data_IF_890878814559
#
_entry.id   IF_890878814559
#
_cell.length_a   1.000
_cell.length_b   1.000
_cell.length_c   1.000
_cell.angle_alpha   90.00
_cell.angle_beta   90.00
_cell.angle_gamma   90.00
#
_symmetry.space_group_name_H-M   'P 1'
#
loop_
_entity.id
_entity.type
_entity.pdbx_description
1 polymer ?
#
# COMPACT_ATOMS: atom_id res chain seq x y z
N UNK A 1 -4.25 11.15 12.88
CA UNK A 1 -4.57 11.43 11.44
C UNK A 1 -5.23 10.04 10.41
N UNK A 2 -6.02 10.33 9.53
CA UNK A 2 -7.11 9.66 9.08
C UNK A 2 -6.70 9.48 7.70
N UNK A 3 -5.84 8.37 7.02
CA UNK A 3 -6.19 7.55 5.56
C UNK A 3 -6.74 7.75 5.03
N UNK A 4 -6.83 7.08 3.82
CA UNK A 4 -8.55 7.16 2.94
C UNK A 4 -7.72 6.19 1.97
N UNK A 5 -8.92 5.27 1.52
CA UNK A 5 -9.01 3.92 0.32
C UNK A 5 -8.24 4.81 -0.87
N UNK A 6 -7.68 4.10 -2.15
CA UNK A 6 -7.56 4.69 -3.43
C UNK A 6 -7.63 3.78 -4.00
N UNK A 7 -8.36 4.05 -5.42
CA UNK A 7 -7.52 3.39 -6.65
C UNK A 7 -6.40 3.43 -7.77
N UNK A 8 -5.70 3.24 -7.91
CA UNK A 8 -4.60 3.11 -9.48
C UNK A 8 -4.56 2.22 -10.37
N UNK A 9 -3.77 2.71 -11.15
CA UNK A 9 -3.79 1.78 -12.49
C UNK A 9 -3.25 0.82 -12.32
N UNK A 10 -3.23 -0.58 -12.93
CA UNK A 10 -2.34 -1.80 -12.62
C UNK A 10 -2.27 -2.62 -13.65
N UNK A 11 -1.17 -2.43 -14.94
CA UNK A 11 -1.77 -3.22 -16.06
C UNK A 11 -2.56 -3.52 -16.55
N UNK A 12 -3.81 -2.21 -17.02
CA UNK A 12 -4.90 -2.51 -17.89
C UNK A 12 -5.93 -2.87 -16.66
N UNK A 13 -5.80 -2.83 -15.42
CA UNK A 13 -6.96 -3.37 -14.26
C UNK A 13 -6.97 -1.67 -13.17
N UNK A 14 -7.20 -2.21 -12.39
CA UNK A 14 -7.41 -1.51 -10.89
C UNK A 14 -7.05 -2.25 -9.94
N UNK A 15 -5.57 -1.48 -8.92
CA UNK A 15 -5.50 -2.06 -7.59
C UNK A 15 -6.09 -1.47 -6.53
N UNK A 16 -5.55 -1.00 -5.64
CA UNK A 16 -6.39 -0.70 -4.82
C UNK A 16 -5.35 -0.45 -3.27
N UNK A 17 -5.07 0.60 -2.46
CA UNK A 17 -4.24 0.59 -1.74
C UNK A 17 -5.07 1.71 -0.27
N UNK A 18 -4.55 1.60 0.64
CA UNK A 18 -4.85 2.54 1.34
C UNK A 18 -3.33 3.92 1.84
N UNK A 19 -3.78 5.38 1.76
CA UNK A 19 -3.10 6.14 1.44
C UNK A 19 -3.01 7.36 2.61
N UNK A 20 -1.92 7.48 3.29
CA UNK A 20 -2.13 8.31 5.03
C UNK A 20 -0.56 9.75 3.99
N UNK A 21 -1.45 11.10 4.20
CA UNK A 21 -0.90 12.22 4.04
C UNK A 21 -0.83 12.72 5.42
N UNK A 22 0.90 13.54 5.40
CA UNK A 22 1.60 14.12 6.44
C UNK A 22 1.17 15.50 6.89
N UNK A 23 0.15 15.71 7.85
CA UNK A 23 -0.56 17.10 8.21
C UNK A 23 0.19 18.55 7.29
N UNK A 24 1.15 18.14 7.13
CA UNK A 24 2.14 19.56 6.36
C UNK A 24 1.68 19.10 4.47
N UNK A 25 0.78 17.75 4.60
CA UNK A 25 0.84 17.78 2.86
C UNK A 25 1.35 17.25 1.66
N UNK A 26 2.71 17.13 2.36
CA UNK A 26 3.93 16.85 1.85
C UNK A 26 5.16 16.02 2.41
N UNK A 27 5.68 15.31 1.35
CA UNK A 27 6.83 14.42 2.06
C UNK A 27 7.29 13.30 1.11
N UNK A 28 8.54 12.97 1.55
CA UNK A 28 9.31 11.73 0.59
C UNK A 28 8.08 10.56 0.16
N UNK A 29 7.65 9.43 -0.72
CA UNK A 29 6.87 8.48 -0.15
C UNK A 29 7.74 7.12 -0.10
N UNK A 30 6.22 6.26 0.80
CA UNK A 30 6.78 5.28 1.39
C UNK A 30 5.64 4.52 0.83
N UNK A 31 5.89 2.96 0.35
CA UNK A 31 5.49 1.92 0.11
C UNK A 31 5.38 1.04 1.06
N UNK A 32 4.38 0.49 1.63
CA UNK A 32 3.94 -0.06 2.91
C UNK A 32 3.63 -1.87 2.48
N UNK A 33 4.41 -2.88 2.37
CA UNK A 33 3.66 -4.22 1.74
C UNK A 33 3.02 -4.77 2.86
N UNK A 34 1.84 -5.03 2.64
CA UNK A 34 1.44 -6.27 3.70
C UNK A 34 1.67 -7.22 4.26
N UNK A 35 1.32 -7.82 5.31
CA UNK A 35 1.81 -9.40 5.67
C UNK A 35 0.81 -10.22 5.04
N UNK A 36 0.52 -11.40 5.46
CA UNK A 36 -0.04 -12.87 4.88
C UNK A 36 -1.43 -12.30 5.12
N UNK A 37 -1.74 -11.81 6.19
CA UNK A 37 -3.04 -11.68 6.24
C UNK A 37 -3.86 -10.89 5.75
N UNK A 38 -3.65 -9.81 4.48
CA UNK A 38 -3.74 -9.29 3.95
C UNK A 38 -4.02 -7.38 4.49
N UNK A 39 -4.56 -6.40 3.64
CA UNK A 39 -4.61 -5.19 3.94
C UNK A 39 -5.45 -5.10 5.05
N UNK A 40 -5.13 -5.05 6.19
CA UNK A 40 -4.99 -5.22 7.71
C UNK A 40 -5.05 -3.88 8.19
N UNK A 41 -5.96 -3.56 9.42
CA UNK A 41 -6.03 -2.56 10.56
C UNK A 41 -4.35 -2.09 10.81
N UNK A 42 -3.98 -3.04 11.16
CA UNK A 42 -2.60 -2.98 11.60
C UNK A 42 -1.77 -2.64 10.53
N UNK A 43 -1.61 -2.76 9.49
CA UNK A 43 -1.27 -2.12 8.32
C UNK A 43 -1.51 -0.47 7.88
N UNK A 44 -2.59 -0.52 8.04
CA UNK A 44 -3.22 0.64 7.84
C UNK A 44 -2.76 1.75 8.81
N UNK A 45 -2.74 0.75 10.39
CA UNK A 45 -1.74 2.25 11.53
C UNK A 45 -0.06 2.47 11.14
N UNK A 46 0.75 1.42 10.46
CA UNK A 46 1.53 1.40 9.85
C UNK A 46 2.04 2.81 9.23
N UNK A 47 0.94 2.83 8.16
CA UNK A 47 1.32 3.62 7.35
C UNK A 47 0.36 5.17 7.77
N UNK A 48 -0.58 5.11 8.63
CA UNK A 48 -1.09 6.35 9.65
C UNK A 48 0.13 6.96 10.56
N UNK A 49 1.15 5.68 10.62
CA UNK A 49 2.32 6.14 11.72
C UNK A 49 3.47 7.28 10.73
N UNK A 50 3.95 6.57 9.74
CA UNK A 50 4.88 6.71 8.30
C UNK A 50 4.37 8.33 7.55
N UNK A 51 2.78 8.41 8.07
CA UNK A 51 2.42 9.68 7.73
C UNK A 51 2.45 10.65 9.00
N UNK A 52 2.52 10.58 10.14
CA UNK A 52 2.78 11.24 10.84
C UNK A 52 4.21 11.68 11.47
N UNK A 53 4.99 11.05 10.85
CA UNK A 53 6.49 11.57 11.15
C UNK A 53 7.06 12.08 9.36
N UNK A 54 5.99 12.21 8.77
CA UNK A 54 5.97 13.31 7.41
C UNK A 54 6.44 12.43 6.30
N UNK A 55 6.15 11.41 6.14
CA UNK A 55 5.99 10.64 4.75
C UNK A 55 4.79 10.90 4.34
N UNK A 56 4.51 10.12 3.22
CA UNK A 56 3.12 10.27 2.35
C UNK A 56 3.27 8.89 2.11
N UNK A 57 2.58 7.61 2.50
CA UNK A 57 2.67 6.18 2.95
C UNK A 57 1.54 5.51 2.25
N UNK A 58 1.60 5.07 0.95
CA UNK A 58 0.78 4.25 0.36
C UNK A 58 0.86 2.44 1.38
N UNK A 59 0.20 2.01 1.65
CA UNK A 59 0.08 0.57 1.84
C UNK A 59 -1.09 -0.46 0.74
N UNK A 60 -0.28 -1.31 -0.22
CA UNK A 60 -1.21 -1.16 -1.26
C UNK A 60 -1.78 -2.82 -1.04
N UNK A 61 -3.25 -3.09 -1.58
CA UNK A 61 -3.79 -4.28 -1.10
C UNK A 61 -3.48 -5.15 -2.10
N UNK A 62 -2.38 -6.19 -2.17
CA UNK A 62 -2.18 -7.69 -2.97
C UNK A 62 -3.46 -8.36 -3.11
N UNK A 63 -3.97 -8.49 -2.12
CA UNK A 63 -5.19 -9.40 -2.19
C UNK A 63 -6.26 -8.94 -2.53
N UNK A 64 -6.64 -7.57 -3.61
CA UNK A 64 -7.45 -7.43 -3.62
C UNK A 64 -9.06 -7.57 -3.25
N UNK A 65 -9.06 -6.97 -1.88
CA UNK A 65 -10.01 -6.48 -0.98
C UNK A 65 -10.07 -7.48 0.03
N UNK A 66 -9.77 -8.61 -0.15
CA UNK A 66 -9.24 -10.06 0.97
C UNK A 66 -8.24 -9.56 1.94
N UNK A 67 -8.94 -10.13 3.15
CA UNK A 67 -8.01 -10.36 4.46
C UNK A 67 -8.81 -10.82 5.26
N UNK A 68 -7.89 -11.53 6.54
CA UNK A 68 -8.15 -13.13 7.49
C UNK A 68 -7.72 -12.58 8.81
N UNK A 69 -8.60 -13.61 9.23
CA UNK A 69 -7.48 -13.38 10.66
C UNK A 69 -7.43 -15.05 11.35
N UNK A 70 -7.73 -16.06 10.11
CA UNK A 70 -7.61 -17.28 10.29
C UNK A 70 -6.11 -17.80 9.67
N UNK A 71 -5.58 -18.70 9.79
CA UNK A 71 -3.67 -18.92 9.41
C UNK A 71 -3.99 -19.88 8.94
N UNK A 72 -4.68 -20.79 8.34
CA UNK A 72 -5.25 -21.66 7.15
C UNK A 72 -5.84 -20.86 5.72
N UNK A 73 -6.60 -19.75 6.24
CA UNK A 73 -6.83 -18.91 5.30
C UNK A 73 -5.89 -17.88 4.38
N UNK A 74 -5.10 -17.08 5.51
CA UNK A 74 -3.86 -16.63 5.06
C UNK A 74 -2.91 -17.35 4.26
N UNK A 75 -2.81 -18.57 5.08
CA UNK A 75 -1.99 -19.65 3.93
C UNK A 75 -2.13 -19.60 2.72
N UNK A 76 -3.38 -20.07 1.91
CA UNK A 76 -4.38 -20.00 1.10
C UNK A 76 -4.32 -18.72 0.10
N UNK A 77 -4.44 -17.47 0.49
CA UNK A 77 -4.27 -16.52 -0.03
C UNK A 77 -3.38 -16.04 -0.36
N UNK A 78 -2.01 -16.17 0.77
CA UNK A 78 -0.68 -16.49 -0.18
C UNK A 78 -0.05 -17.14 -0.86
N UNK A 79 -0.64 -18.32 -1.20
CA UNK A 79 -0.12 -19.07 -2.26
C UNK A 79 -0.67 -18.98 -3.42
N UNK A 80 -2.15 -18.39 -3.61
CA UNK A 80 -3.15 -18.21 -4.92
C UNK A 80 -2.23 -16.99 -5.37
N UNK A 81 -1.73 -16.04 -4.21
CA UNK A 81 -0.78 -14.73 -4.86
C UNK A 81 0.09 -15.03 -6.16
N UNK A 82 -0.49 -14.31 -7.22
CA UNK A 82 0.68 -14.61 -8.09
C UNK A 82 1.26 -13.25 -8.54
N UNK A 83 2.80 -13.52 -8.27
CA UNK A 83 3.79 -12.83 -8.45
C UNK A 83 3.88 -12.09 -9.63
N UNK A 84 3.64 -12.72 -10.75
CA UNK A 84 3.33 -11.67 -12.14
C UNK A 84 2.56 -10.61 -11.85
N UNK A 85 1.46 -10.51 -11.04
CA UNK A 85 0.13 -9.63 -10.98
C UNK A 85 0.80 -8.46 -9.87
N UNK A 86 1.28 -9.30 -8.30
CA UNK A 86 1.86 -8.85 -7.42
C UNK A 86 2.75 -7.41 -8.01
N UNK A 87 3.84 -7.94 -8.76
CA UNK A 87 4.83 -6.89 -9.47
C UNK A 87 4.08 -5.97 -10.28
N UNK A 88 2.88 -6.30 -11.25
CA UNK A 88 2.48 -4.69 -12.13
C UNK A 88 1.32 -4.04 -11.12
N UNK A 89 0.82 -4.45 -9.49
CA UNK A 89 0.49 -4.08 -8.91
C UNK A 89 1.11 -3.16 -7.83
N UNK A 90 2.55 -3.16 -7.84
CA UNK A 90 3.33 -2.60 -6.96
C UNK A 90 4.15 -1.62 -8.02
N UNK A 91 4.05 -2.13 -8.71
CA UNK A 91 4.63 -0.93 -10.05
C UNK A 91 3.47 0.25 -10.64
N UNK A 92 2.48 -0.39 -10.39
CA UNK A 92 1.01 0.60 -10.31
C UNK A 92 1.11 1.68 -9.42
N UNK A 93 1.15 0.86 -7.83
CA UNK A 93 1.44 1.70 -6.32
C UNK A 93 2.99 2.64 -5.94
N UNK A 94 3.56 2.60 -6.75
CA UNK A 94 5.12 3.34 -6.99
C UNK A 94 4.40 4.55 -7.79
N UNK A 95 4.50 4.64 -9.05
CA UNK A 95 3.63 5.43 -10.00
C UNK A 95 2.72 6.21 -9.57
N UNK A 96 1.63 5.55 -8.96
CA UNK A 96 0.62 6.16 -8.26
C UNK A 96 1.00 7.16 -7.60
N UNK A 97 1.95 6.90 -6.14
CA UNK A 97 2.61 7.38 -5.25
C UNK A 97 3.69 8.89 -5.71
N UNK A 98 4.36 8.33 -7.01
CA UNK A 98 5.38 9.54 -7.63
C UNK A 98 4.27 10.80 -7.86
N UNK A 99 2.97 10.01 -8.69
CA UNK A 99 1.90 10.90 -9.07
C UNK A 99 1.75 12.08 -8.37
N UNK A 100 1.52 11.60 -7.14
CA UNK A 100 0.92 12.32 -5.73
C UNK A 100 1.41 13.78 -5.74
N UNK A 101 0.73 15.07 -5.99
CA UNK A 101 1.23 16.22 -5.88
C UNK A 101 1.97 16.48 -4.24
N UNK A 102 1.76 15.83 -3.47
CA UNK A 102 2.54 15.90 -1.91
C UNK A 102 3.48 14.77 -2.07
N UNK A 103 4.03 13.95 -2.61
CA UNK A 103 4.70 13.36 -2.50
C UNK A 103 6.38 14.19 -3.10
N UNK A 104 7.71 14.45 -2.67
CA UNK A 104 8.60 14.55 -2.85
C UNK A 104 9.96 14.09 -3.68
N UNK A 105 10.75 14.34 -4.11
CA UNK A 105 11.29 13.55 -4.57
C UNK A 105 11.38 12.39 -6.08
N UNK A 106 11.87 11.98 -6.51
CA UNK A 106 11.46 10.87 -7.68
C UNK A 106 11.58 9.54 -6.84
N UNK A 107 12.22 9.29 -6.33
CA UNK A 107 12.17 8.02 -5.68
C UNK A 107 10.81 7.35 -4.21
N UNK A 108 10.82 6.34 -4.45
CA UNK A 108 9.89 5.62 -2.88
C UNK A 108 10.67 5.23 -2.70
N UNK A 109 10.18 4.86 -0.89
CA UNK A 109 10.83 3.92 0.10
C UNK A 109 10.02 2.65 0.39
N UNK A 110 10.02 1.50 0.43
CA UNK A 110 9.59 0.35 0.66
C UNK A 110 9.59 -0.39 1.68
N UNK A 111 8.69 -1.25 2.56
CA UNK A 111 8.85 -1.74 4.06
C UNK A 111 8.12 -2.67 4.26
N UNK A 112 8.44 -4.17 4.29
CA UNK A 112 7.43 -5.30 3.73
C UNK A 112 7.55 -5.68 5.70
N UNK A 113 6.86 -6.57 5.82
CA UNK A 113 6.56 -7.09 7.28
C UNK A 113 6.10 -8.42 7.34
#
# INVERSE_FOLDING_TARGET
MAGQMVEFSSNGGQASGYLAIPEKGTGPGVIVIQEWWGLVDHIKDVCDRFAHEGNVALALDLYHGKATKSPDEAGKLMMALRIDEAEQDLRGAIQYLLNQEGTTGTKVGVIGF
#
